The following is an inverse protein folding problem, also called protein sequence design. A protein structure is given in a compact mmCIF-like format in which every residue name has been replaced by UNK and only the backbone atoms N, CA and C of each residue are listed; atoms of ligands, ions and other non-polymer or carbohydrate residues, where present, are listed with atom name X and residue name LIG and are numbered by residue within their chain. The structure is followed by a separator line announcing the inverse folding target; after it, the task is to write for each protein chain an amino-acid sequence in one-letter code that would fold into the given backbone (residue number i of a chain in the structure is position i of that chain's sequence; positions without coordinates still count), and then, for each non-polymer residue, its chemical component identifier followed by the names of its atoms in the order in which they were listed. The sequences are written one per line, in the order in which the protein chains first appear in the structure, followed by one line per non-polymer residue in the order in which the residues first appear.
data_IF_729183410017
#
_entry.id   IF_729183410017
#
_cell.length_a   1.000
_cell.length_b   1.000
_cell.length_c   1.000
_cell.angle_alpha   90.00
_cell.angle_beta   90.00
_cell.angle_gamma   90.00
#
_symmetry.space_group_name_H-M   'P 1'
#
loop_
_entity.id
_entity.type
_entity.pdbx_description
1 polymer ?
#
# COMPACT_ATOMS: atom_id res chain seq x y z
N UNK A 1 -18.55 8.96 10.68
CA UNK A 1 -17.59 7.23 10.39
C UNK A 1 -15.88 7.72 11.52
N UNK A 2 -16.11 6.79 12.60
CA UNK A 2 -14.81 6.29 13.14
C UNK A 2 -13.38 6.51 12.32
N UNK A 3 -13.10 7.76 12.73
CA UNK A 3 -11.50 8.68 12.45
C UNK A 3 -10.30 7.44 12.02
N UNK A 4 -10.98 6.64 13.57
CA UNK A 4 -9.38 5.80 13.67
C UNK A 4 -9.80 4.71 13.91
N UNK A 5 -9.92 4.17 13.13
CA UNK A 5 -9.69 2.03 13.35
C UNK A 5 -8.93 1.70 13.61
N UNK A 6 -8.09 2.04 15.14
CA UNK A 6 -7.32 0.74 15.16
C UNK A 6 -7.14 -0.03 14.92
N UNK A 7 -6.07 -0.81 14.40
CA UNK A 7 -6.01 -2.25 14.45
C UNK A 7 -5.94 -2.97 16.03
N UNK A 8 -7.57 -2.53 16.45
CA UNK A 8 -7.78 -3.18 17.76
C UNK A 8 -7.86 -4.96 17.62
N UNK A 9 -6.12 -5.28 17.98
CA UNK A 9 -6.19 -6.64 17.91
C UNK A 9 -6.67 -7.20 19.00
N UNK A 10 -7.72 -8.58 18.99
CA UNK A 10 -8.53 -8.71 20.01
C UNK A 10 -7.88 -9.39 21.38
N UNK A 11 -7.85 -8.24 22.30
CA UNK A 11 -7.14 -8.72 23.62
C UNK A 11 -6.68 -10.16 24.10
N UNK A 12 -7.94 -10.99 23.50
CA UNK A 12 -7.06 -12.84 23.50
C UNK A 12 -7.35 -13.23 22.15
N UNK A 13 -6.53 -13.23 21.74
CA UNK A 13 -6.66 -14.33 19.93
C UNK A 13 -7.89 -15.45 20.38
N UNK A 14 -8.80 -15.71 18.96
CA UNK A 14 -9.27 -16.74 18.75
C UNK A 14 -7.97 -18.42 18.87
N UNK A 15 -8.27 -19.61 19.11
CA UNK A 15 -7.84 -20.79 19.51
C UNK A 15 -6.98 -20.96 18.12
N UNK A 16 -5.70 -20.98 18.26
CA UNK A 16 -5.09 -21.65 16.21
C UNK A 16 -5.93 -22.23 15.70
N UNK A 17 -5.71 -22.21 14.19
CA UNK A 17 -6.99 -23.25 13.53
C UNK A 17 -8.32 -23.03 13.44
N UNK A 18 -8.81 -22.12 14.27
CA UNK A 18 -10.15 -21.94 14.39
C UNK A 18 -10.91 -20.63 13.18
N UNK A 19 -11.57 -20.51 12.70
CA UNK A 19 -12.33 -19.42 12.08
C UNK A 19 -12.96 -18.78 13.10
N UNK A 20 -13.24 -17.62 13.08
CA UNK A 20 -14.42 -16.84 13.72
C UNK A 20 -15.86 -17.11 13.19
N UNK A 21 -16.96 -17.92 14.28
CA UNK A 21 -17.73 -18.87 13.74
C UNK A 21 -18.76 -17.85 12.61
N UNK A 22 -18.61 -16.58 12.83
CA UNK A 22 -19.98 -15.93 12.53
C UNK A 22 -19.89 -14.43 12.07
N UNK A 23 -18.42 -14.30 11.10
CA UNK A 23 -18.04 -13.57 10.63
C UNK A 23 -17.45 -13.73 8.69
N UNK A 24 -18.67 -13.56 8.22
CA UNK A 24 -18.18 -13.49 6.47
C UNK A 24 -18.51 -12.24 6.04
N UNK A 25 -17.40 -11.53 5.44
CA UNK A 25 -17.62 -10.30 4.76
C UNK A 25 -17.85 -10.34 3.01
N UNK A 26 -18.97 -10.75 3.07
CA UNK A 26 -19.46 -10.88 1.63
C UNK A 26 -18.87 -9.70 0.54
N UNK A 27 -18.66 -8.60 0.83
CA UNK A 27 -18.07 -7.11 -0.22
C UNK A 27 -17.68 -6.04 1.25
N UNK A 28 -16.00 -5.63 0.56
CA UNK A 28 -15.51 -4.60 1.38
C UNK A 28 -14.73 -4.30 0.69
N UNK A 29 -15.06 -2.64 0.51
CA UNK A 29 -13.99 -1.74 -0.39
C UNK A 29 -13.94 -0.17 -0.02
N UNK A 30 -12.96 0.53 -0.55
CA UNK A 30 -12.50 1.39 -0.67
C UNK A 30 -12.38 2.23 -1.46
N UNK A 31 -13.30 4.00 -1.96
CA UNK A 31 -12.46 4.58 -3.36
C UNK A 31 -11.45 4.92 -3.25
N UNK A 32 -10.69 4.29 -4.55
CA UNK A 32 -9.19 4.98 -4.70
C UNK A 32 -9.28 5.87 -6.43
N UNK A 33 -8.59 6.63 -6.13
CA UNK A 33 -8.67 6.92 -7.98
C UNK A 33 -7.32 6.60 -8.45
N UNK A 34 -7.59 6.39 -9.71
CA UNK A 34 -6.49 5.57 -10.98
C UNK A 34 -5.38 6.64 -10.66
N UNK A 35 -4.09 6.13 -11.03
CA UNK A 35 -3.06 7.25 -11.43
C UNK A 35 -3.00 8.23 -12.36
N UNK A 36 -2.28 9.23 -12.37
CA UNK A 36 -1.97 10.10 -13.37
C UNK A 36 -2.15 9.91 -14.69
N UNK A 37 -1.53 8.55 -15.30
CA UNK A 37 -1.05 7.78 -16.35
C UNK A 37 -2.29 7.31 -16.54
N UNK A 38 -3.40 6.80 -16.06
CA UNK A 38 -4.74 6.17 -16.22
C UNK A 38 -5.83 7.15 -16.68
N UNK A 39 -5.63 8.06 -15.55
CA UNK A 39 -7.15 9.21 -15.76
C UNK A 39 -6.16 10.62 -16.28
N UNK A 40 -5.52 10.59 -16.37
CA UNK A 40 -5.35 12.46 -17.43
C UNK A 40 -6.22 12.16 -18.49
N UNK A 41 -5.51 11.31 -19.37
CA UNK A 41 -5.96 11.07 -20.72
C UNK A 41 -7.41 11.54 -20.70
N UNK A 42 -8.54 10.89 -20.00
CA UNK A 42 -9.54 11.12 -19.82
C UNK A 42 -10.42 12.33 -19.76
N UNK A 43 -9.55 13.45 -19.00
CA UNK A 43 -10.09 14.74 -18.84
C UNK A 43 -9.43 15.75 -19.79
N UNK A 44 -9.69 16.53 -19.66
CA UNK A 44 -9.11 18.53 -20.03
C UNK A 44 -8.13 18.44 -18.81
N UNK A 45 -7.57 19.26 -19.56
CA UNK A 45 -6.01 19.56 -18.71
C UNK A 45 -6.38 21.07 -17.89
N UNK A 46 -7.43 21.69 -18.02
CA UNK A 46 -8.38 22.37 -17.18
C UNK A 46 -9.18 21.83 -15.45
N UNK A 47 -9.30 20.62 -15.96
CA UNK A 47 -10.31 19.74 -15.48
C UNK A 47 -9.22 18.79 -13.96
N UNK A 48 -8.20 19.05 -14.79
CA UNK A 48 -7.23 18.14 -13.65
C UNK A 48 -6.70 18.83 -12.64
N UNK A 49 -8.04 18.49 -11.64
CA UNK A 49 -8.19 18.50 -9.94
C UNK A 49 -9.22 17.58 -9.77
N UNK A 50 -9.19 17.46 -8.40
CA UNK A 50 -9.79 16.17 -7.94
C UNK A 50 -11.34 16.56 -7.51
N UNK A 51 -11.73 18.05 -7.61
CA UNK A 51 -12.59 18.86 -8.05
C UNK A 51 -12.98 19.76 -9.11
N UNK A 52 -12.07 19.25 -10.06
CA UNK A 52 -12.54 19.92 -11.59
C UNK A 52 -12.05 21.24 -11.67
N UNK A 53 -11.03 22.21 -10.08
CA UNK A 53 -10.92 23.39 -10.05
C UNK A 53 -12.24 23.95 -9.25
N UNK A 54 -13.23 23.05 -9.24
CA UNK A 54 -14.39 24.11 -8.45
C UNK A 54 -14.69 23.56 -7.23
N UNK A 55 -15.05 24.67 -6.14
CA UNK A 55 -15.01 24.66 -4.63
C UNK A 55 -15.62 23.42 -4.08
N UNK A 56 -15.05 23.12 -2.97
CA UNK A 56 -15.76 21.79 -2.71
C UNK A 56 -16.61 21.98 -1.79
N UNK A 57 -17.05 22.94 -1.31
CA UNK A 57 -18.41 23.37 -0.67
C UNK A 57 -18.99 23.84 -1.42
N UNK A 58 -19.53 23.91 -2.69
CA UNK A 58 -20.47 23.63 -4.28
C UNK A 58 -20.69 22.28 -4.08
N UNK A 59 -19.58 21.48 -4.02
CA UNK A 59 -20.30 19.97 -4.41
C UNK A 59 -20.46 19.14 -3.39
N UNK A 60 -20.17 19.70 -2.21
CA UNK A 60 -20.68 18.99 -0.75
C UNK A 60 -21.97 18.55 -0.26
N UNK A 61 -22.98 19.87 -1.30
CA UNK A 61 -24.85 19.64 -1.40
C UNK A 61 -25.17 18.84 -2.04
N UNK A 62 -25.03 18.43 -2.60
CA UNK A 62 -25.87 17.23 -3.63
C UNK A 62 -25.74 18.13 -4.99
N UNK A 63 -25.50 19.78 -4.85
CA UNK A 63 -25.87 20.26 -6.35
C UNK A 63 -24.83 20.10 -7.50
N UNK A 64 -23.45 19.48 -7.56
CA UNK A 64 -22.34 19.59 -8.46
C UNK A 64 -22.86 18.35 -9.37
N UNK A 65 -23.69 17.49 -8.59
CA UNK A 65 -24.26 16.12 -9.89
C UNK A 65 -24.69 16.74 -11.21
N UNK A 66 -24.43 17.83 -11.58
CA UNK A 66 -25.11 18.35 -13.02
C UNK A 66 -24.10 18.32 -14.06
N UNK A 67 -23.10 19.39 -14.06
CA UNK A 67 -22.47 20.26 -13.90
C UNK A 67 -20.28 20.24 -13.82
N UNK A 68 -20.40 18.91 -12.85
CA UNK A 68 -18.99 18.75 -12.62
C UNK A 68 -18.46 17.59 -12.81
N UNK A 69 -17.52 17.32 -13.77
CA UNK A 69 -16.62 15.97 -14.24
C UNK A 69 -16.64 15.03 -13.31
N UNK A 70 -15.92 15.60 -12.21
CA UNK A 70 -14.94 14.57 -11.20
C UNK A 70 -16.63 14.66 -10.35
N UNK A 71 -17.19 15.23 -10.06
CA UNK A 71 -18.87 14.57 -9.11
C UNK A 71 -19.53 13.49 -9.97
N UNK A 72 -19.52 13.52 -10.88
CA UNK A 72 -19.23 12.12 -11.95
C UNK A 72 -18.19 10.95 -12.12
N UNK A 73 -17.14 11.17 -11.58
CA UNK A 73 -15.81 10.61 -11.41
C UNK A 73 -15.65 9.80 -10.17
N UNK A 74 -16.81 9.88 -9.26
CA UNK A 74 -16.87 9.77 -7.65
C UNK A 74 -15.90 10.18 -6.81
N UNK A 75 -15.79 11.31 -6.29
CA UNK A 75 -14.72 12.04 -5.48
C UNK A 75 -15.00 12.03 -3.71
N UNK A 76 -15.53 10.84 -3.46
CA UNK A 76 -15.48 10.78 -2.15
C UNK A 76 -14.33 10.19 -1.90
N UNK A 77 -13.24 10.43 -2.10
CA UNK A 77 -11.73 10.62 -1.53
C UNK A 77 -11.62 11.28 -1.00
N UNK A 78 -12.52 12.55 -0.55
CA UNK A 78 -11.97 13.72 0.32
C UNK A 78 -12.01 13.47 1.89
N UNK A 79 -12.58 12.58 1.57
CA UNK A 79 -13.22 11.82 3.41
C UNK A 79 -11.73 10.76 3.77
N UNK A 80 -11.61 10.48 2.86
CA UNK A 80 -10.38 9.62 3.08
C UNK A 80 -9.06 10.18 3.14
N UNK A 81 -9.09 11.14 2.11
CA UNK A 81 -7.73 11.91 2.05
C UNK A 81 -7.74 12.83 3.53
N UNK A 82 -8.74 13.47 4.18
CA UNK A 82 -8.61 14.10 4.90
C UNK A 82 -8.72 13.52 6.91
N UNK A 83 -8.69 12.05 6.41
CA UNK A 83 -9.10 11.45 7.54
C UNK A 83 -7.17 10.65 7.74
N UNK A 84 -6.77 10.60 6.59
CA UNK A 84 -5.04 9.82 7.02
C UNK A 84 -4.17 11.69 6.47
N UNK A 85 -4.57 12.84 6.36
CA UNK A 85 -3.40 13.34 5.97
C UNK A 85 -3.94 15.09 6.12
N UNK A 86 -5.25 15.14 6.92
CA UNK A 86 -6.20 15.85 7.34
C UNK A 86 -5.00 17.29 8.00
N UNK A 87 -4.35 17.06 9.14
CA UNK A 87 -3.33 17.62 9.42
C UNK A 87 -2.54 18.68 8.96
N UNK A 88 -1.83 17.78 7.85
CA UNK A 88 -0.56 18.05 7.23
C UNK A 88 -1.32 18.86 6.04
N UNK A 89 -2.57 18.82 5.41
CA UNK A 89 -2.78 19.29 4.42
C UNK A 89 -3.47 20.88 4.85
N UNK A 90 -3.51 21.28 6.08
CA UNK A 90 -4.14 22.20 6.67
C UNK A 90 -2.88 23.03 6.90
N UNK A 91 -1.71 22.59 6.96
CA UNK A 91 -0.65 23.40 7.30
C UNK A 91 0.32 23.92 5.35
N UNK A 92 -0.26 23.39 4.46
CA UNK A 92 -0.09 23.00 2.92
C UNK A 92 -0.90 24.42 2.22
N UNK A 93 0.15 25.53 1.52
CA UNK A 93 -0.63 26.62 0.82
C UNK A 93 -1.95 26.24 0.40
N UNK A 94 -2.81 27.06 0.44
CA UNK A 94 -4.10 26.95 0.60
C UNK A 94 -4.98 26.35 1.15
N UNK A 95 -4.53 25.91 2.49
CA UNK A 95 -4.74 24.92 3.05
C UNK A 95 -6.49 24.56 3.72
N UNK A 96 -6.46 22.89 3.54
CA UNK A 96 -7.92 22.65 4.16
C UNK A 96 -9.05 22.02 2.78
N UNK A 97 -9.81 22.50 2.61
CA UNK A 97 -10.50 22.55 1.64
C UNK A 97 -9.92 23.48 -0.08
N UNK A 98 -9.14 24.40 0.16
CA UNK A 98 -8.32 24.75 -0.66
C UNK A 98 -7.78 24.26 -1.60
N UNK A 99 -7.15 22.92 -0.82
CA UNK A 99 -5.84 22.27 -1.33
C UNK A 99 -6.42 21.46 -2.72
N UNK A 100 -7.47 21.11 -2.46
CA UNK A 100 -8.38 19.76 -3.32
C UNK A 100 -9.01 20.68 -4.84
N UNK A 101 -9.31 21.94 -4.18
CA UNK A 101 -9.33 22.95 -5.53
C UNK A 101 -8.11 23.53 -6.36
N UNK A 102 -6.58 22.57 -6.20
CA UNK A 102 -5.27 23.33 -6.54
C UNK A 102 -5.42 22.45 -8.08
N UNK A 103 -5.53 23.22 -9.28
CA UNK A 103 -5.30 22.39 -10.66
C UNK A 103 -3.97 22.49 -11.19
N UNK A 104 -3.60 21.65 -12.08
CA UNK A 104 -2.64 21.29 -12.79
C UNK A 104 -2.14 20.12 -12.80
N UNK A 105 -0.83 19.75 -13.72
CA UNK A 105 -0.40 18.48 -13.41
C UNK A 105 0.45 17.93 -11.63
N UNK A 106 1.29 18.60 -10.84
CA UNK A 106 1.50 18.21 -10.08
C UNK A 106 0.71 17.89 -8.65
N UNK A 107 -0.37 19.98 -8.83
CA UNK A 107 -1.30 19.21 -7.96
C UNK A 107 -2.07 18.06 -7.59
N UNK A 108 -2.71 18.11 -9.14
CA UNK A 108 -3.46 16.94 -9.15
C UNK A 108 -2.87 15.00 -8.98
N UNK A 109 -1.50 15.30 -9.77
CA UNK A 109 -0.74 14.16 -9.19
C UNK A 109 -0.48 13.78 -7.66
N UNK A 110 -0.27 14.68 -6.73
CA UNK A 110 -0.80 14.62 -5.35
C UNK A 110 -1.84 14.27 -5.14
N UNK A 111 -3.02 14.80 -5.43
CA UNK A 111 -4.44 14.50 -4.74
C UNK A 111 -4.61 12.90 -5.53
N UNK A 112 -4.18 12.42 -6.69
CA UNK A 112 -4.58 10.61 -6.89
C UNK A 112 -3.67 10.07 -6.26
N UNK A 113 -2.42 10.41 -5.81
CA UNK A 113 -1.82 9.69 -5.17
C UNK A 113 -1.89 9.42 -3.38
N UNK A 114 -1.98 10.92 -2.99
CA UNK A 114 -3.01 11.06 -1.36
C UNK A 114 -4.20 9.92 -1.45
N UNK A 115 -4.83 10.32 -2.46
CA UNK A 115 -6.27 9.16 -2.44
C UNK A 115 -5.81 7.27 -2.89
N UNK A 116 -4.84 7.77 -3.45
CA UNK A 116 -4.72 5.87 -3.69
C UNK A 116 -3.80 5.59 -2.16
N UNK A 117 -2.90 6.31 -1.74
CA UNK A 117 -2.47 5.83 -0.39
C UNK A 117 -3.36 5.81 0.73
N UNK A 118 -4.62 6.70 0.55
CA UNK A 118 -5.37 6.52 1.67
C UNK A 118 -6.37 5.07 1.48
N UNK A 119 -6.72 5.02 0.36
CA UNK A 119 -7.76 3.92 0.27
C UNK A 119 -6.52 2.27 0.69
N UNK A 120 -5.60 2.62 0.08
CA UNK A 120 -4.56 1.34 0.73
C UNK A 120 -4.10 1.21 1.93
N UNK A 121 -4.13 2.28 2.53
CA UNK A 121 -4.25 2.31 4.28
C UNK A 121 -5.15 1.91 4.68
N UNK A 122 -6.38 1.98 4.24
CA UNK A 122 -8.38 1.82 5.13
C UNK A 122 -8.31 -0.04 4.57
N UNK A 123 -8.12 -0.17 3.84
CA UNK A 123 -8.15 -1.87 3.02
C UNK A 123 -7.12 -2.71 4.26
N UNK A 124 -5.72 -2.46 4.06
CA UNK A 124 -4.70 -3.21 4.69
C UNK A 124 -5.65 -3.56 6.22
N UNK A 125 -5.65 -2.11 6.58
CA UNK A 125 -6.43 -2.37 8.06
C UNK A 125 -7.30 -2.96 8.60
N UNK A 126 -8.29 -3.27 8.01
CA UNK A 126 -9.43 -3.61 7.65
C UNK A 126 -9.10 -5.45 7.28
N UNK A 127 -7.93 -5.65 6.33
CA UNK A 127 -8.11 -6.82 5.69
C UNK A 127 -7.21 -7.97 7.27
N UNK A 128 -6.33 -7.16 7.56
CA UNK A 128 -4.99 -7.45 8.96
C UNK A 128 -5.96 -7.38 9.79
N UNK A 129 -6.53 -6.69 10.28
CA UNK A 129 -7.83 -6.99 11.34
C UNK A 129 -8.49 -8.22 11.17
N UNK A 130 -9.07 -8.93 10.22
CA UNK A 130 -10.05 -9.76 9.63
C UNK A 130 -9.28 -10.82 10.19
N UNK A 131 -8.24 -10.72 9.69
CA UNK A 131 -7.50 -11.74 9.71
C UNK A 131 -6.87 -12.47 10.78
N UNK A 132 -6.25 -11.14 12.23
CA UNK A 132 -6.30 -11.12 12.85
C UNK A 132 -7.19 -11.75 14.48
N UNK A 133 -8.20 -11.70 13.63
CA UNK A 133 -9.41 -12.00 14.63
C UNK A 133 -10.11 -13.67 13.67
N UNK A 134 -9.26 -14.22 12.89
CA UNK A 134 -9.68 -16.01 12.68
C UNK A 134 -10.81 -15.49 11.58
N UNK A 135 -11.08 -14.59 11.46
CA UNK A 135 -12.68 -14.21 10.94
C UNK A 135 -12.97 -15.61 9.84
N UNK A 136 -13.80 -15.82 9.47
CA UNK A 136 -14.31 -16.89 8.38
C UNK A 136 -13.55 -16.62 7.20
N UNK A 137 -14.32 -15.57 6.32
CA UNK A 137 -13.85 -14.71 5.01
C UNK A 137 -14.29 -13.44 5.02
N UNK A 138 -13.17 -12.75 3.83
CA UNK A 138 -13.58 -11.42 2.63
C UNK A 138 -13.22 -11.22 1.52
N UNK A 139 -14.32 -10.72 1.13
CA UNK A 139 -14.38 -10.36 -0.04
C UNK A 139 -13.98 -8.87 -0.70
N UNK A 140 -13.19 -8.40 -1.49
CA UNK A 140 -13.23 -7.35 -1.94
C UNK A 140 -13.91 -6.91 -2.61
N UNK A 141 -14.92 -5.82 -2.73
CA UNK A 141 -15.01 -5.08 -3.83
C UNK A 141 -14.34 -4.03 -4.28
N UNK A 142 -13.78 -3.61 -5.47
CA UNK A 142 -13.94 -4.82 -6.71
C UNK A 142 -12.44 -5.19 -6.93
N UNK A 143 -12.06 -6.13 -8.02
CA UNK A 143 -10.82 -6.26 -8.76
C UNK A 143 -10.32 -5.21 -9.27
N UNK A 144 -11.32 -4.68 -10.23
CA UNK A 144 -10.94 -3.73 -10.63
C UNK A 144 -11.77 -2.68 -11.59
N UNK A 145 -11.00 -1.20 -11.71
CA UNK A 145 -12.34 0.02 -12.18
C UNK A 145 -13.00 -0.96 -13.77
N UNK A 146 -14.09 -0.34 -14.14
CA UNK A 146 -14.52 -0.38 -15.31
C UNK A 146 -14.47 0.55 -16.39
N UNK A 147 -14.35 1.79 -15.50
CA UNK A 147 -14.30 2.95 -16.29
C UNK A 147 -13.33 4.08 -15.78
N UNK A 148 -12.78 4.85 -16.48
CA UNK A 148 -11.16 5.97 -15.55
C UNK A 148 -12.61 7.03 -14.62
N UNK A 149 -12.45 6.36 -13.13
CA UNK A 149 -13.30 7.12 -12.40
C UNK A 149 -12.99 6.83 -10.81
N UNK A 150 -13.47 7.64 -9.89
CA UNK A 150 -13.39 7.02 -8.63
C UNK A 150 -13.66 5.58 -8.51
N UNK A 151 -12.76 4.20 -8.11
CA UNK A 151 -13.73 3.35 -8.03
C UNK A 151 -12.65 2.59 -6.61
N UNK A 152 -13.70 1.41 -6.32
CA UNK A 152 -13.31 0.47 -5.75
C UNK A 152 -12.49 -0.43 -6.37
N UNK A 153 -12.15 -0.62 -7.29
CA UNK A 153 -11.07 -1.81 -8.11
C UNK A 153 -9.35 -1.18 -7.46
N UNK A 154 -8.83 -1.97 -7.61
CA UNK A 154 -7.60 -2.72 -6.80
C UNK A 154 -6.58 -2.94 -8.22
N UNK A 155 -7.49 -2.78 -9.68
CA UNK A 155 -6.48 -2.70 -10.58
C UNK A 155 -7.33 -1.74 -11.12
N UNK A 156 -6.59 -0.57 -12.34
CA UNK A 156 -6.75 0.31 -12.92
C UNK A 156 -7.67 0.58 -14.28
N UNK A 157 -8.29 0.69 -14.56
CA UNK A 157 -8.97 0.76 -15.76
C UNK A 157 -8.03 0.42 -16.81
N UNK A 158 -7.95 -0.64 -17.38
CA UNK A 158 -7.14 -0.61 -19.05
C UNK A 158 -7.59 -0.50 -19.94
N UNK A 159 -7.16 -0.07 -21.27
CA UNK A 159 -7.84 0.37 -22.55
C UNK A 159 -7.45 -0.63 -23.33
N UNK A 160 -6.10 -1.23 -23.25
CA UNK A 160 -5.10 -1.74 -23.92
C UNK A 160 -5.56 -3.27 -24.81
N UNK A 161 -5.59 -2.85 -26.28
CA UNK A 161 -5.79 -4.48 -26.46
C UNK A 161 -5.37 -4.46 -27.50
N UNK A 162 -4.18 -5.85 -27.38
CA UNK A 162 -3.35 -6.66 -28.48
C UNK A 162 -3.53 -7.37 -29.08
N UNK A 163 -3.78 -7.29 -30.19
CA UNK A 163 -3.80 -8.42 -30.93
C UNK A 163 -5.52 -9.19 -30.59
N UNK A 164 -6.71 -8.37 -30.60
CA UNK A 164 -7.97 -8.70 -29.77
C UNK A 164 -7.88 -8.90 -28.47
N UNK A 165 -6.81 -8.90 -27.89
CA UNK A 165 -6.70 -9.23 -26.37
C UNK A 165 -6.67 -8.06 -25.38
N UNK A 166 -7.52 -8.17 -24.62
CA UNK A 166 -8.07 -7.43 -23.16
C UNK A 166 -6.28 -7.14 -22.41
N UNK A 167 -5.41 -6.42 -22.68
CA UNK A 167 -4.48 -5.80 -21.78
C UNK A 167 -5.25 -5.71 -20.36
N UNK A 168 -4.71 -6.45 -18.77
CA UNK A 168 -5.10 -5.56 -17.78
C UNK A 168 -4.68 -4.31 -17.52
N UNK A 169 -5.14 -3.35 -16.47
CA UNK A 169 -5.26 -2.28 -16.10
C UNK A 169 -3.64 -2.55 -15.22
N UNK A 170 -3.07 -1.08 -14.93
CA UNK A 170 -1.92 -1.09 -14.46
C UNK A 170 -2.66 -1.39 -12.29
N UNK A 171 -1.32 -1.40 -11.53
CA UNK A 171 -1.82 -2.27 -10.29
C UNK A 171 -2.08 -1.25 -9.57
N UNK A 172 -2.68 -0.80 -8.54
CA UNK A 172 -3.03 0.74 -7.53
C UNK A 172 -1.81 -0.01 -6.52
N UNK A 173 -1.75 1.24 -5.63
CA UNK A 173 -1.25 0.86 -4.50
C UNK A 173 -1.50 -0.32 -3.60
N UNK A 174 -3.18 -0.19 -3.36
CA UNK A 174 -3.69 -1.55 -3.00
C UNK A 174 -3.34 -2.82 -3.09
N UNK A 175 -3.53 -2.99 -4.40
CA UNK A 175 -3.33 -4.35 -5.19
C UNK A 175 -1.78 -4.99 -4.67
N UNK A 176 -0.81 -4.11 -4.65
CA UNK A 176 0.52 -4.29 -4.08
C UNK A 176 0.29 -5.03 -2.77
N UNK A 177 -0.20 -4.29 -1.91
CA UNK A 177 -0.35 -4.63 -0.72
C UNK A 177 -1.29 -5.72 0.00
N UNK A 178 -2.42 -6.04 -1.20
CA UNK A 178 -3.26 -7.43 -0.78
C UNK A 178 -2.81 -7.93 -1.35
N UNK A 179 -1.50 -8.21 -2.38
CA UNK A 179 -0.24 -9.21 -2.84
C UNK A 179 -0.18 -9.84 -1.27
N UNK A 180 0.49 -8.81 -0.60
CA UNK A 180 1.56 -9.08 0.50
C UNK A 180 0.33 -9.59 1.89
N UNK A 181 -0.85 -9.03 2.29
CA UNK A 181 -1.76 -9.31 3.30
C UNK A 181 -3.01 -10.09 2.88
N UNK A 182 -3.79 -10.25 1.71
CA UNK A 182 -4.85 -10.74 1.94
C UNK A 182 -4.76 -12.19 0.85
N UNK A 183 -3.88 -11.90 -0.51
CA UNK A 183 -3.71 -13.35 -1.11
C UNK A 183 -2.18 -13.94 -0.88
N UNK A 184 -1.68 -13.66 0.24
CA UNK A 184 -0.24 -14.21 1.03
C UNK A 184 -1.28 -15.02 1.94
N UNK A 185 -0.84 -16.70 1.46
CA UNK A 185 -1.23 -18.05 2.53
C UNK A 185 -0.47 -17.13 3.49
N UNK A 186 1.01 -16.47 3.83
CA UNK A 186 1.51 -16.78 5.11
C UNK A 186 1.99 -15.03 5.17
N UNK A 187 1.25 -14.77 6.52
CA UNK A 187 1.61 -13.54 6.68
C UNK A 187 1.79 -13.24 7.99
N UNK A 188 2.74 -12.07 8.15
CA UNK A 188 3.49 -11.46 9.91
C UNK A 188 3.19 -9.80 9.76
N UNK A 189 2.32 -9.60 10.48
CA UNK A 189 2.23 -8.45 11.22
C UNK A 189 2.12 -7.96 12.10
N UNK A 190 1.67 -6.59 12.59
CA UNK A 190 1.64 -6.40 14.17
C UNK A 190 0.19 -4.93 13.59
N UNK A 191 -0.26 -4.70 15.57
CA UNK A 191 -1.07 -3.75 15.24
C UNK A 191 -0.79 -3.13 16.98
N UNK A 192 -0.87 -2.27 16.48
CA UNK A 192 -1.08 -1.16 17.91
C UNK A 192 -2.06 -0.31 18.81
N UNK A 193 -2.88 -0.52 20.43
CA UNK A 193 -3.61 0.06 20.30
C UNK A 193 -3.73 1.75 20.82
N UNK A 194 -4.20 2.72 19.95
CA UNK A 194 -4.24 4.56 20.10
C UNK A 194 -3.78 4.89 19.52
N UNK A 195 -3.21 6.32 20.02
CA UNK A 195 -2.42 7.25 19.67
C UNK A 195 -0.68 7.47 19.31
N UNK A 196 -0.59 6.63 20.61
CA UNK A 196 1.00 6.21 21.21
C UNK A 196 1.15 5.29 21.78
N UNK A 197 0.83 4.23 20.85
CA UNK A 197 0.78 2.54 21.31
C UNK A 197 1.93 2.59 22.54
N UNK A 198 2.13 1.96 23.42
CA UNK A 198 3.19 1.22 24.74
C UNK A 198 3.46 -0.06 24.18
N UNK A 199 2.56 -0.24 23.33
CA UNK A 199 2.76 -2.01 23.34
C UNK A 199 2.11 -2.22 21.47
N UNK A 200 2.54 -3.08 21.58
CA UNK A 200 1.97 -4.06 20.09
C UNK A 200 2.27 -5.33 20.42
N UNK A 201 0.94 -5.41 19.59
CA UNK A 201 0.75 -7.03 19.35
C UNK A 201 0.86 -7.64 17.85
N UNK A 202 1.66 -8.90 17.77
CA UNK A 202 1.90 -9.19 16.81
C UNK A 202 1.49 -10.42 16.49
N UNK A 203 1.35 -10.79 15.26
CA UNK A 203 1.04 -12.21 15.03
C UNK A 203 1.22 -12.78 13.54
N UNK A 204 1.63 -14.30 13.81
CA UNK A 204 1.97 -14.94 12.29
C UNK A 204 0.64 -15.93 11.89
N UNK A 205 0.14 -15.62 10.18
CA UNK A 205 -0.64 -16.76 9.82
C UNK A 205 -0.48 -17.36 9.37
N UNK A 206 -0.82 -18.84 8.89
CA UNK A 206 -0.87 -19.49 7.72
C UNK A 206 -2.34 -19.39 7.11
N UNK A 207 -2.33 -19.49 6.10
CA UNK A 207 -3.79 -20.18 5.57
C UNK A 207 -3.50 -21.29 3.90
N UNK A 208 -2.38 -21.40 3.99
CA UNK A 208 -2.05 -22.27 2.65
C UNK A 208 -2.33 -23.48 3.48
N UNK A 209 -2.40 -24.63 2.10
CA UNK A 209 -2.27 -26.06 2.33
C UNK A 209 -1.30 -26.83 3.01
N UNK A 210 0.03 -26.18 3.10
CA UNK A 210 0.66 -27.11 3.91
C UNK A 210 0.84 -26.24 4.98
N UNK A 211 1.71 -26.95 5.74
CA UNK A 211 2.32 -26.36 7.22
C UNK A 211 3.26 -25.62 6.74
N UNK A 212 3.83 -24.39 7.78
CA UNK A 212 4.95 -23.90 7.80
C UNK A 212 5.55 -23.45 8.67
N UNK A 213 6.86 -23.33 8.56
CA UNK A 213 7.90 -23.77 9.51
C UNK A 213 8.65 -22.06 8.87
N UNK A 214 9.04 -21.12 9.80
CA UNK A 214 9.74 -20.14 9.42
C UNK A 214 9.99 -19.11 10.55
N UNK A 215 11.53 -18.63 10.44
CA UNK A 215 11.58 -17.09 11.38
C UNK A 215 10.89 -15.56 11.07
N UNK A 216 10.30 -15.39 11.84
CA UNK A 216 9.57 -13.65 12.18
C UNK A 216 10.35 -12.95 12.40
N UNK A 217 10.92 -11.96 12.18
CA UNK A 217 11.63 -10.99 12.97
C UNK A 217 10.65 -9.70 12.57
N UNK A 218 10.61 -8.72 13.95
CA UNK A 218 10.02 -7.51 13.79
C UNK A 218 11.02 -6.72 13.89
N UNK A 219 11.42 -5.84 13.81
CA UNK A 219 12.41 -4.40 13.78
C UNK A 219 11.00 -2.89 13.72
N UNK A 220 12.09 -2.06 14.63
CA UNK A 220 11.22 -0.74 14.56
C UNK A 220 12.57 -0.42 13.37
N UNK A 221 12.12 0.96 12.47
CA UNK A 221 12.60 1.63 11.42
C UNK A 221 12.53 2.89 11.99
N UNK A 222 13.71 3.47 12.35
CA UNK A 222 13.93 4.84 12.47
C UNK A 222 13.81 5.53 10.98
N UNK A 223 12.41 6.90 10.62
CA UNK A 223 12.27 7.51 9.30
C UNK A 223 13.62 7.89 9.11
N UNK A 224 14.26 9.03 9.97
CA UNK A 224 15.19 9.74 9.37
C UNK A 224 16.68 9.19 9.29
N UNK A 225 16.75 8.34 10.21
CA UNK A 225 18.05 7.17 9.35
C UNK A 225 18.12 6.40 8.48
N UNK A 226 16.83 5.38 8.94
CA UNK A 226 16.55 3.91 7.58
C UNK A 226 17.17 3.14 8.94
N UNK A 227 18.10 3.38 10.15
CA UNK A 227 18.29 2.43 10.70
C UNK A 227 17.18 1.39 11.32
N UNK A 228 17.37 0.45 11.11
CA UNK A 228 16.70 -0.80 11.61
C UNK A 228 17.40 -1.45 13.09
N UNK A 229 16.15 -1.60 14.36
CA UNK A 229 16.35 -1.93 15.41
C UNK A 229 15.86 -2.97 15.72
N UNK A 230 16.44 -4.13 15.59
CA UNK A 230 15.93 -5.80 15.60
C UNK A 230 14.89 -5.40 17.22
N UNK A 231 13.51 -6.09 17.27
CA UNK A 231 13.15 -5.68 18.64
C UNK A 231 12.48 -7.41 18.65
N UNK A 232 11.91 -8.48 17.83
CA UNK A 232 11.45 -9.53 18.21
C UNK A 232 12.58 -10.44 17.18
N UNK A 233 12.86 -11.47 17.35
CA UNK A 233 12.94 -13.00 16.31
C UNK A 233 12.51 -13.88 16.90
N UNK A 234 11.03 -14.75 16.28
CA UNK A 234 10.00 -15.96 16.75
C UNK A 234 10.11 -17.51 15.34
N UNK A 235 10.84 -18.36 16.50
CA UNK A 235 10.47 -19.45 15.74
C UNK A 235 8.58 -19.96 15.58
N UNK A 236 8.41 -19.79 13.92
CA UNK A 236 7.09 -19.99 13.76
C UNK A 236 7.19 -21.26 13.12
N UNK A 237 6.07 -22.19 13.57
CA UNK A 237 5.58 -23.45 13.64
C UNK A 237 4.02 -23.36 13.02
N UNK A 238 3.43 -23.79 12.16
CA UNK A 238 2.07 -23.35 11.98
C UNK A 238 1.61 -24.54 11.37
N UNK A 239 0.31 -25.59 11.68
CA UNK A 239 -0.05 -26.15 10.80
C UNK A 239 -0.49 -26.27 9.29
N UNK A 240 -0.94 -26.81 8.87
CA UNK A 240 -1.83 -26.24 7.44
C UNK A 240 -3.00 -26.43 7.88
N UNK A 241 -3.60 -25.46 6.71
CA UNK A 241 -4.88 -25.08 6.81
C UNK A 241 -5.41 -23.67 7.04
N UNK A 242 -7.06 -23.22 6.66
CA UNK A 242 -7.20 -21.79 7.16
C UNK A 242 -7.25 -21.52 8.30
N UNK A 243 -6.61 -20.46 8.53
CA UNK A 243 -7.00 -20.13 9.97
C UNK A 243 -5.69 -20.35 11.26
N UNK A 244 -4.82 -21.15 10.21
CA UNK A 244 -3.93 -21.42 11.42
C UNK A 244 -2.92 -19.72 12.39
N UNK A 245 -3.27 -19.43 13.13
CA UNK A 245 -2.76 -18.12 13.67
C UNK A 245 -1.96 -18.33 14.78
N UNK A 246 -1.25 -17.75 15.41
CA UNK A 246 -0.74 -17.92 16.17
C UNK A 246 0.15 -16.15 16.86
N UNK A 247 -0.26 -15.68 17.95
CA UNK A 247 0.32 -14.44 18.42
C UNK A 247 1.90 -14.51 18.58
N UNK A 248 2.36 -13.77 18.49
CA UNK A 248 3.84 -13.19 19.28
C UNK A 248 3.99 -12.41 20.39
N UNK A 249 4.77 -12.62 21.20
CA UNK A 249 4.98 -12.04 22.65
C UNK A 249 4.74 -10.48 22.53
N UNK A 250 4.32 -9.69 23.08
CA UNK A 250 3.96 -8.43 23.24
C UNK A 250 5.19 -7.71 22.94
N UNK A 251 5.10 -6.92 22.32
CA UNK A 251 6.65 -6.02 21.55
C UNK A 251 6.16 -4.71 22.98
N UNK A 252 7.06 -4.37 23.74
CA UNK A 252 7.18 -3.15 24.55
C UNK A 252 7.30 -2.06 24.05
N UNK A 253 6.92 -0.87 23.74
CA UNK A 253 7.26 0.61 22.65
C UNK A 253 7.63 1.46 23.55
N UNK A 254 7.77 1.06 24.76
CA UNK A 254 8.25 2.47 25.47
C UNK A 254 9.36 3.10 25.39
N UNK A 255 10.48 2.68 24.33
CA UNK A 255 11.92 3.26 23.72
C UNK A 255 11.11 4.20 22.17
N UNK A 256 10.03 3.69 21.87
CA UNK A 256 9.74 3.53 20.34
C UNK A 256 9.11 4.91 19.82
N UNK A 257 9.65 5.80 19.64
CA UNK A 257 8.47 7.15 19.10
C UNK A 257 7.78 6.48 17.79
N UNK A 258 6.36 6.60 18.06
CA UNK A 258 5.53 6.07 16.78
C UNK A 258 5.87 7.01 15.77
N UNK A 259 5.88 8.61 15.91
CA UNK A 259 5.86 9.62 14.74
C UNK A 259 7.31 9.68 14.27
N UNK A 260 7.90 8.49 14.30
CA UNK A 260 9.89 8.98 14.12
C UNK A 260 9.80 7.52 13.33
N UNK A 261 9.12 6.44 13.70
CA UNK A 261 9.55 4.68 13.68
C UNK A 261 8.45 4.15 12.90
N UNK A 262 8.55 3.12 12.10
CA UNK A 262 7.70 2.66 11.17
C UNK A 262 8.24 0.81 12.14
N UNK A 263 7.22 -0.60 12.57
CA UNK A 263 8.06 -1.31 12.55
C UNK A 263 7.74 -2.15 11.00
N UNK A 264 8.88 -2.78 10.98
CA UNK A 264 9.02 -3.88 9.71
C UNK A 264 8.63 -5.25 10.23
N UNK A 265 7.68 -6.16 10.21
CA UNK A 265 7.38 -7.46 10.16
C UNK A 265 7.57 -8.13 8.91
N UNK A 266 8.63 -9.35 9.20
CA UNK A 266 9.56 -10.00 7.62
C UNK A 266 9.15 -11.57 8.26
N UNK A 267 9.08 -12.28 7.36
CA UNK A 267 8.84 -13.90 7.37
C UNK A 267 9.35 -14.57 6.74
N UNK A 268 10.39 -14.71 7.03
CA UNK A 268 10.69 -16.10 5.92
C UNK A 268 11.16 -17.44 6.12
N UNK A 269 11.01 -18.28 4.81
CA UNK A 269 11.02 -19.97 5.22
C UNK A 269 12.40 -20.82 6.02
N UNK A 270 12.13 -20.96 7.09
CA UNK A 270 13.46 -22.07 7.60
C UNK A 270 14.08 -22.95 6.77
N UNK A 271 15.30 -23.09 7.04
CA UNK A 271 16.15 -24.24 6.15
C UNK A 271 15.32 -25.66 6.01
N UNK A 272 14.08 -25.79 5.54
CA UNK A 272 13.58 -27.48 5.04
C UNK A 272 14.90 -28.24 4.98
N UNK A 273 14.94 -29.53 6.43
CA UNK A 273 16.33 -30.77 6.11
C UNK A 273 15.90 -31.18 5.09
N UNK A 274 17.22 -31.65 4.38
CA UNK A 274 16.65 -32.67 3.20
C UNK A 274 15.53 -33.77 3.43
N UNK A 275 14.39 -34.08 2.55
CA UNK A 275 14.01 -35.16 2.77
C UNK A 275 12.87 -34.85 3.20
N UNK A 276 11.59 -33.92 2.40
CA UNK A 276 9.87 -33.76 2.24
C UNK A 276 9.79 -33.86 0.67
N UNK A 277 8.76 -34.36 0.35
CA UNK A 277 7.95 -34.68 -1.14
C UNK A 277 8.17 -32.30 -1.96
N UNK A 278 8.67 -33.10 -3.03
CA UNK A 278 8.95 -31.44 -3.51
C UNK A 278 7.70 -31.32 -3.87
N UNK A 279 6.54 -29.79 -3.43
CA UNK A 279 5.30 -29.17 -3.68
C UNK A 279 6.42 -27.87 -3.96
N UNK A 280 6.47 -26.93 -4.54
CA UNK A 280 6.86 -25.70 -5.37
C UNK A 280 7.76 -25.34 -3.87
N UNK A 281 9.58 -25.78 -3.50
CA UNK A 281 9.94 -25.33 -2.55
C UNK A 281 10.39 -24.24 -2.22
N UNK A 282 10.17 -23.26 -2.26
CA UNK A 282 10.60 -21.91 -1.53
C UNK A 282 12.44 -22.00 -1.16
N UNK A 283 13.27 -21.57 -1.56
CA UNK A 283 14.24 -21.91 -1.02
C UNK A 283 14.89 -21.41 0.43
N UNK A 284 15.68 -21.94 1.24
CA UNK A 284 15.53 -21.92 2.56
C UNK A 284 16.01 -20.54 2.69
N UNK A 285 15.53 -19.76 3.52
CA UNK A 285 15.91 -18.08 3.84
C UNK A 285 15.08 -17.14 2.86
N UNK A 286 13.94 -17.73 1.79
CA UNK A 286 13.22 -17.07 1.27
C UNK A 286 12.30 -16.26 2.33
N UNK A 287 11.94 -15.00 1.69
CA UNK A 287 11.18 -13.93 1.87
C UNK A 287 9.79 -14.40 2.06
N UNK A 288 8.89 -14.66 2.71
CA UNK A 288 7.26 -15.10 1.75
C UNK A 288 6.73 -14.17 2.35
N UNK A 289 6.86 -12.91 3.70
CA UNK A 289 5.86 -12.21 4.15
C UNK A 289 6.71 -10.73 4.57
N UNK A 290 6.57 -9.53 4.29
CA UNK A 290 7.05 -8.45 4.38
C UNK A 290 6.23 -7.66 4.46
N UNK A 291 5.75 -6.80 5.59
CA UNK A 291 4.58 -5.65 6.04
C UNK A 291 5.06 -4.34 7.34
N UNK A 292 4.67 -3.56 6.34
CA UNK A 292 5.19 -2.72 7.01
C UNK A 292 4.00 -1.71 8.19
N UNK A 293 4.08 -1.51 9.22
CA UNK A 293 3.15 -0.96 10.27
C UNK A 293 3.35 0.26 10.63
N UNK A 294 2.69 1.46 10.50
CA UNK A 294 2.75 2.44 11.51
C UNK A 294 2.24 2.40 12.89
N UNK A 295 2.90 3.70 13.49
CA UNK A 295 2.79 3.75 14.77
C UNK A 295 1.88 4.48 15.12
N UNK A 296 2.22 5.80 14.06
CA UNK A 296 1.32 6.57 14.14
C UNK A 296 0.20 7.04 13.01
N UNK A 297 -1.07 8.05 13.13
CA UNK A 297 -1.30 8.51 12.03
C UNK A 297 -0.23 8.82 10.60
N UNK A 298 -0.64 9.04 9.48
CA UNK A 298 0.50 9.13 8.23
C UNK A 298 0.54 10.59 8.49
N UNK A 299 -0.26 11.79 9.10
CA UNK A 299 0.01 13.20 8.85
C UNK A 299 0.46 13.35 10.13
N UNK A 300 0.73 12.53 11.36
CA UNK A 300 1.93 12.83 12.74
C UNK A 300 2.89 12.41 12.14
N UNK A 301 3.60 11.69 11.51
CA UNK A 301 4.79 11.05 10.80
C UNK A 301 5.97 12.19 11.01
N UNK A 302 7.32 12.47 11.74
CA UNK A 302 8.05 13.33 11.05
C UNK A 302 8.85 12.63 10.35
N UNK A 303 8.43 13.23 9.15
CA UNK A 303 9.32 12.34 7.47
C UNK A 303 10.33 12.91 7.80
N UNK A 304 11.71 12.20 7.32
CA UNK A 304 12.91 13.33 6.85
C UNK A 304 12.65 13.92 5.07
N UNK A 305 13.36 15.11 5.12
CA UNK A 305 12.74 15.47 3.34
C UNK A 305 13.78 14.27 2.27
N UNK A 306 13.07 13.76 1.77
CA UNK A 306 13.53 12.46 1.03
C UNK A 306 13.69 12.52 -0.50
N UNK A 307 14.72 12.34 -1.38
CA UNK A 307 14.31 12.58 -2.90
C UNK A 307 14.99 10.78 -3.32
N UNK A 308 13.92 10.57 -4.26
CA UNK A 308 14.31 9.32 -4.72
C UNK A 308 14.25 9.17 -6.45
N UNK A 309 15.28 9.10 -7.18
CA UNK A 309 15.75 8.84 -8.48
C UNK A 309 15.74 7.14 -9.13
N UNK A 310 14.61 7.00 -10.02
CA UNK A 310 14.54 6.02 -10.69
C UNK A 310 15.50 5.90 -12.21
N UNK A 311 15.98 4.84 -12.20
CA UNK A 311 17.11 4.75 -13.49
C UNK A 311 16.44 3.12 -14.26
N UNK A 312 15.77 3.61 -15.36
CA UNK A 312 15.32 2.02 -16.24
C UNK A 312 17.36 1.31 -16.86
N UNK A 313 17.89 0.21 -15.99
CA UNK A 313 18.55 -0.50 -16.57
C UNK A 313 18.59 -0.97 -18.02
N UNK A 314 19.78 -1.55 -18.88
CA UNK A 314 19.57 -1.91 -19.96
C UNK A 314 19.09 -2.91 -20.34
N UNK A 315 18.50 -3.96 -20.88
CA UNK A 315 18.05 -5.47 -20.56
C UNK A 315 19.15 -5.93 -21.06
N UNK A 316 19.27 -7.37 -20.16
CA UNK A 316 20.72 -8.45 -20.74
C UNK A 316 20.17 -9.60 -20.53
N UNK A 317 20.02 -9.61 -21.78
CA UNK A 317 19.16 -11.59 -21.78
C UNK A 317 18.08 -11.48 -22.90
N UNK A 318 17.56 -12.49 -22.91
CA UNK A 318 15.73 -12.38 -23.29
C UNK A 318 15.08 -12.44 -22.40
N UNK A 319 15.49 -12.05 -21.79
CA UNK A 319 13.68 -11.74 -20.71
C UNK A 319 13.18 -10.46 -21.08
N UNK A 320 11.93 -10.77 -20.81
CA UNK A 320 10.94 -9.82 -21.23
C UNK A 320 11.21 -8.80 -19.55
N UNK A 321 11.84 -8.81 -18.83
CA UNK A 321 12.10 -8.26 -17.67
C UNK A 321 12.70 -7.29 -17.50
N UNK A 322 12.63 -5.96 -17.35
CA UNK A 322 13.16 -4.33 -17.33
C UNK A 322 13.34 -4.11 -15.67
N UNK A 323 15.02 -4.28 -15.08
CA UNK A 323 15.20 -4.03 -13.80
C UNK A 323 15.30 -2.19 -14.13
N UNK A 324 14.42 -2.05 -12.88
CA UNK A 324 14.21 -0.37 -12.70
C UNK A 324 15.51 -0.62 -11.21
N UNK A 325 16.38 0.62 -11.08
CA UNK A 325 17.38 0.88 -10.20
C UNK A 325 16.82 2.16 -9.18
N UNK A 326 15.95 1.77 -7.86
CA UNK A 326 16.18 3.32 -7.17
C UNK A 326 16.69 3.59 -6.28
N UNK A 327 16.87 4.75 -6.10
CA UNK A 327 17.85 5.42 -5.08
C UNK A 327 17.76 6.58 -4.33
N UNK A 328 17.49 6.27 -3.27
CA UNK A 328 17.27 7.10 -1.91
C UNK A 328 18.07 8.19 -1.37
N UNK A 329 17.85 9.17 -0.94
CA UNK A 329 18.79 9.89 -0.31
C UNK A 329 18.69 9.53 1.09
N UNK A 330 17.41 9.56 1.76
CA UNK A 330 16.92 9.37 2.83
C UNK A 330 15.80 8.47 3.00
N UNK A 331 15.24 8.03 3.39
CA UNK A 331 13.89 6.91 4.21
C UNK A 331 12.63 7.31 3.62
N UNK A 332 12.26 6.95 2.16
CA UNK A 332 11.15 7.78 1.81
C UNK A 332 10.14 6.88 2.28
N UNK A 333 8.98 7.07 2.45
CA UNK A 333 7.86 6.28 3.06
C UNK A 333 6.81 5.88 1.52
N UNK A 334 5.97 4.40 1.45
CA UNK A 334 5.21 4.35 0.50
C UNK A 334 5.62 5.31 -1.45
N UNK A 335 6.89 4.92 -1.44
CA UNK A 335 7.54 4.39 -3.10
C UNK A 335 6.83 3.79 -3.70
N UNK A 336 5.82 4.62 -4.67
CA UNK A 336 5.05 4.60 -5.56
C UNK A 336 5.65 4.75 -7.52
N UNK A 337 5.92 3.61 -7.95
CA UNK A 337 6.32 3.77 -9.59
C UNK A 337 5.19 4.09 -10.40
N UNK A 338 5.23 4.81 -11.69
CA UNK A 338 4.14 4.69 -12.37
C UNK A 338 4.68 4.93 -13.35
N UNK A 339 3.78 4.91 -14.79
CA UNK A 339 4.46 4.93 -16.18
C UNK A 339 3.40 4.36 -17.18
N UNK A 340 3.79 5.38 -18.47
CA UNK A 340 2.39 5.17 -19.35
C UNK A 340 2.80 3.63 -20.03
N UNK A 341 3.79 3.06 -19.75
CA UNK A 341 4.03 1.37 -20.80
C UNK A 341 3.39 0.26 -19.78
N UNK A 342 2.40 -0.43 -20.70
CA UNK A 342 2.06 -1.63 -20.10
C UNK A 342 2.37 -2.37 -19.67
N UNK A 343 2.29 -2.89 -18.16
CA UNK A 343 2.94 -3.63 -17.07
C UNK A 343 2.90 -3.31 -15.75
N UNK A 344 3.19 -4.22 -15.45
CA UNK A 344 3.38 -4.04 -13.53
C UNK A 344 4.60 -3.93 -13.10
N UNK A 345 4.77 -3.50 -12.02
CA UNK A 345 5.86 -3.77 -11.36
C UNK A 345 6.28 -5.05 -10.58
N UNK A 346 7.42 -5.76 -10.15
CA UNK A 346 7.45 -7.05 -9.53
C UNK A 346 6.96 -6.50 -8.13
N UNK A 347 7.46 -5.60 -7.42
CA UNK A 347 7.25 -4.60 -6.40
C UNK A 347 6.43 -3.19 -6.36
N UNK A 348 5.84 -2.71 -5.49
CA UNK A 348 5.66 -1.46 -5.39
C UNK A 348 4.97 -1.12 -3.79
N UNK A 349 4.73 0.65 -3.53
CA UNK A 349 4.18 0.88 -2.50
C UNK A 349 4.74 0.05 -1.42
N UNK A 350 6.44 0.81 -0.91
CA UNK A 350 7.18 0.49 -0.20
C UNK A 350 7.73 1.23 0.16
N UNK A 351 7.76 1.27 1.66
CA UNK A 351 9.35 1.60 2.09
C UNK A 351 10.74 1.07 1.68
N UNK A 352 11.62 2.88 1.31
CA UNK A 352 12.44 2.66 0.89
C UNK A 352 13.48 3.48 1.99
N UNK A 353 14.49 2.79 2.54
CA UNK A 353 15.52 3.65 3.30
C UNK A 353 16.56 4.02 2.20
N UNK A 354 17.35 5.01 2.96
CA UNK A 354 18.32 5.30 2.32
C UNK A 354 19.21 4.41 1.55
N UNK A 355 19.91 4.81 0.38
CA UNK A 355 20.30 3.39 -0.26
C UNK A 355 19.83 3.30 -1.71
N UNK A 356 19.52 2.12 -2.43
CA UNK A 356 19.25 1.57 -3.44
C UNK A 356 18.27 0.14 -2.95
N UNK A 357 17.33 0.08 -4.46
CA UNK A 357 16.62 -0.80 -4.34
C UNK A 357 16.07 -1.26 -5.65
N UNK A 358 16.51 -2.83 -6.33
CA UNK A 358 15.58 -3.07 -7.29
C UNK A 358 14.51 -3.54 -7.42
N UNK A 359 13.99 -3.07 -8.83
CA UNK A 359 12.34 -3.88 -8.97
C UNK A 359 12.36 -3.93 -10.54
N UNK A 360 11.72 -4.93 -10.88
CA UNK A 360 11.83 -5.36 -12.23
C UNK A 360 10.29 -4.83 -12.48
N UNK A 361 10.25 -4.11 -13.73
CA UNK A 361 8.93 -3.90 -14.78
C UNK A 361 8.53 -4.80 -15.64
N UNK A 362 7.73 -5.54 -15.33
CA UNK A 362 7.22 -7.29 -16.05
C UNK A 362 6.08 -6.51 -17.34
N UNK A 363 6.43 -5.95 -18.43
CA UNK A 363 5.23 -6.24 -19.61
C UNK A 363 4.12 -6.94 -19.84
N UNK A 364 2.84 -6.20 -20.50
CA UNK A 364 2.09 -7.21 -20.42
C UNK A 364 1.70 -7.21 -21.89
N UNK A 365 2.62 -7.53 -22.91
CA UNK A 365 2.95 -8.07 -24.16
C UNK A 365 4.23 -7.10 -24.29
N UNK A 366 4.32 -6.95 -26.07
CA UNK A 366 5.59 -6.09 -26.42
C UNK A 366 5.61 -4.80 -25.33
N UNK A 367 6.92 -4.90 -25.25
CA UNK A 367 7.73 -3.33 -24.46
C UNK A 367 7.96 -2.63 -25.41
N UNK A 368 7.51 -1.22 -25.29
CA UNK A 368 8.16 0.04 -25.90
C UNK A 368 8.97 0.23 -24.64
N UNK A 369 10.17 0.40 -24.80
CA UNK A 369 11.48 0.46 -23.59
C UNK A 369 11.50 2.04 -23.78
N UNK A 370 11.18 3.23 -24.59
CA UNK A 370 11.55 4.01 -25.15
C UNK A 370 10.35 5.21 -24.14
N UNK A 371 8.92 4.49 -24.61
CA UNK A 371 7.75 4.98 -23.86
C UNK A 371 8.25 4.59 -22.15
N UNK A 372 8.69 3.20 -21.53
CA UNK A 372 9.45 3.51 -20.41
C UNK A 372 9.78 3.93 -19.81
N UNK A 373 10.85 4.15 -20.09
CA UNK A 373 12.18 5.29 -19.86
C UNK A 373 11.58 6.68 -19.85
N UNK A 374 10.75 7.05 -20.66
CA UNK A 374 10.38 8.52 -20.65
C UNK A 374 9.11 9.11 -19.72
N UNK A 375 8.84 7.85 -19.57
CA UNK A 375 7.55 7.96 -18.54
C UNK A 375 7.23 7.24 -17.21
N UNK A 376 8.69 6.70 -16.94
CA UNK A 376 8.75 6.21 -15.68
C UNK A 376 8.84 7.63 -14.60
N UNK A 377 7.91 7.45 -13.62
CA UNK A 377 7.93 8.48 -12.66
C UNK A 377 7.51 7.68 -11.23
N UNK A 378 8.35 8.51 -10.18
CA UNK A 378 8.55 7.75 -8.61
C UNK A 378 8.05 8.80 -8.24
N UNK A 379 7.18 8.72 -7.28
CA UNK A 379 6.32 9.35 -6.05
C UNK A 379 6.28 8.90 -4.91
N UNK A 380 6.75 9.65 -3.26
CA UNK A 380 6.54 9.24 -1.78
C UNK A 380 6.07 10.27 -1.27
N UNK A 381 5.64 9.86 0.26
CA UNK A 381 4.90 10.83 1.02
C UNK A 381 4.78 11.93 1.16
N UNK A 382 6.41 11.60 1.35
CA UNK A 382 7.16 13.18 2.21
C UNK A 382 7.14 14.18 0.65
N UNK A 383 7.44 13.88 -0.47
CA UNK A 383 6.85 14.33 -1.98
C UNK A 383 5.94 15.55 -2.12
N UNK A 384 4.70 14.56 -2.13
CA UNK A 384 3.42 14.84 -2.03
C UNK A 384 2.78 15.77 -0.82
N UNK A 385 2.75 15.62 0.78
CA UNK A 385 2.90 16.27 1.55
C UNK A 385 3.21 17.40 1.39
N UNK A 386 4.39 17.77 0.60
CA UNK A 386 5.39 18.77 0.97
C UNK A 386 6.01 18.72 2.46
N UNK A 387 7.19 18.35 2.77
CA UNK A 387 8.03 18.42 3.88
C UNK A 387 8.21 20.00 4.16
N UNK A 388 7.04 20.18 5.52
CA UNK A 388 7.55 21.66 5.99
C UNK A 388 9.40 21.86 5.85
N UNK A 389 9.45 22.76 4.69
CA UNK A 389 10.96 23.08 4.83
C UNK A 389 11.25 24.18 6.17
N UNK A 390 11.89 23.59 6.90
CA UNK A 390 12.30 23.98 8.01
C UNK A 390 13.03 25.62 7.53
N UNK A 391 12.32 26.51 7.39
CA UNK A 391 12.56 27.93 7.18
C UNK A 391 13.17 28.38 8.72
#
# INVERSE_FOLDING_TARGET
MPTNLPLLLPEQPPPTGTAHPNRFVSEMGAVGMPSFESFAPSLHRERWALHAGQPAATCAKKRCVGSNVMARRNFPCDSLILAYFGNALRLAPGGGQGWFNRTGIEPFRAQLYLCSVAQALWLKSAVEASRAKNELGLLLWSLNDQWPTGGWGTLEYGSSTVAGQVLGGRWKPIHYLLRRTLFANVIATCGSAGQLPRFATCYVRNDGAAPFHGSVRISAVELSTGNSTRLLTFDARLPAGPGALRLLPTLPLDHIDGSTHVLLARCNVASTPAGGHRHESLASGSLVSRNEVLLAPPDELLLPAASVHVAVQSRRGDGDAVKLKLTANATALFVHLTTLANGRFSDNFFLLPAGSRTVLFLPFGPLDEKLLRSSVRVDHLQHRLGTASNS
#
